data_IF_529600457921
#
_entry.id   IF_529600457921
#
_cell.length_a   1.000
_cell.length_b   1.000
_cell.length_c   1.000
_cell.angle_alpha   90.00
_cell.angle_beta   90.00
_cell.angle_gamma   90.00
#
_symmetry.space_group_name_H-M   'P 1'
#
loop_
_entity.id
_entity.type
_entity.pdbx_description
1 polymer ?
#
# COMPACT_ATOMS: atom_id res chain seq x y z
N UNK A 1 5.59 13.39 7.59
CA UNK A 1 6.37 12.61 8.02
C UNK A 1 5.93 11.43 8.16
N UNK A 2 5.99 10.26 7.42
CA UNK A 2 5.32 9.17 8.01
C UNK A 2 5.98 8.13 8.97
N UNK A 3 5.12 7.63 9.71
CA UNK A 3 5.57 6.45 10.41
C UNK A 3 6.44 5.60 9.91
N UNK A 4 7.79 5.38 10.32
CA UNK A 4 8.66 4.13 9.33
C UNK A 4 8.67 3.12 9.71
N UNK A 5 8.50 1.95 9.09
CA UNK A 5 8.82 0.46 9.26
C UNK A 5 9.83 -0.18 9.01
N UNK A 6 10.59 -0.46 9.80
CA UNK A 6 12.02 -1.51 9.78
C UNK A 6 11.20 -2.72 9.56
N UNK A 7 11.93 -3.11 8.27
CA UNK A 7 11.61 -4.66 7.75
C UNK A 7 13.16 -5.03 7.64
N UNK A 8 13.37 -6.52 8.00
CA UNK A 8 14.28 -7.57 8.11
C UNK A 8 13.80 -8.68 7.51
N UNK A 9 14.42 -8.58 5.99
CA UNK A 9 14.02 -9.92 5.08
C UNK A 9 15.33 -11.04 5.03
N UNK A 10 15.32 -12.38 5.95
CA UNK A 10 16.18 -13.51 6.02
C UNK A 10 15.60 -14.45 4.53
N UNK A 11 16.54 -14.65 3.52
CA UNK A 11 16.01 -15.76 2.75
C UNK A 11 17.23 -16.94 2.73
N UNK A 12 16.95 -17.96 3.23
CA UNK A 12 17.62 -19.40 2.95
C UNK A 12 17.02 -20.16 2.46
N UNK A 13 18.18 -20.72 1.48
CA UNK A 13 17.95 -21.84 0.16
C UNK A 13 18.57 -21.77 -1.22
N UNK A 14 18.85 -22.13 -2.17
CA UNK A 14 19.29 -22.18 -3.19
C UNK A 14 18.94 -21.20 -3.97
N UNK A 15 20.71 -20.36 -4.33
CA UNK A 15 20.59 -19.14 -4.98
C UNK A 15 20.04 -17.64 -4.36
N UNK A 16 19.89 -17.95 -3.02
CA UNK A 16 19.68 -17.12 -2.03
C UNK A 16 20.50 -15.40 -2.36
N UNK A 17 21.33 -15.43 -2.49
CA UNK A 17 22.33 -13.98 -2.25
C UNK A 17 22.04 -13.53 -4.18
N UNK A 18 22.29 -14.13 -5.18
CA UNK A 18 21.72 -14.00 -6.09
C UNK A 18 20.52 -13.52 -6.49
N UNK A 19 19.61 -14.23 -6.12
CA UNK A 19 18.15 -13.87 -5.69
C UNK A 19 18.04 -12.27 -5.12
N UNK A 20 18.38 -12.44 -4.07
CA UNK A 20 18.20 -11.21 -3.18
C UNK A 20 18.92 -10.00 -4.22
N UNK A 21 20.26 -9.75 -4.60
CA UNK A 21 21.24 -9.01 -5.62
C UNK A 21 20.18 -8.58 -6.78
N UNK A 22 19.66 -9.58 -7.44
CA UNK A 22 18.61 -9.42 -8.71
C UNK A 22 17.31 -8.66 -8.03
N UNK A 23 17.17 -8.14 -7.10
CA UNK A 23 16.10 -7.12 -6.56
C UNK A 23 16.57 -5.74 -5.84
N UNK A 24 18.08 -5.98 -5.76
CA UNK A 24 18.47 -4.13 -5.57
C UNK A 24 18.41 -3.66 -6.91
N UNK A 25 18.22 -2.62 -6.54
CA UNK A 25 18.46 -1.39 -7.84
C UNK A 25 19.17 0.06 -7.32
N UNK A 26 20.09 0.78 -8.21
CA UNK A 26 20.35 2.39 -7.98
C UNK A 26 19.67 3.14 -8.49
N UNK A 27 19.04 4.14 -7.41
CA UNK A 27 18.43 5.68 -7.82
C UNK A 27 19.48 6.43 -8.62
N UNK A 28 19.09 7.28 -8.82
CA UNK A 28 20.02 8.24 -9.63
C UNK A 28 20.97 9.03 -9.14
N UNK A 29 20.97 9.03 -7.38
CA UNK A 29 22.01 9.35 -7.09
C UNK A 29 23.07 8.44 -6.58
N UNK A 30 22.93 6.74 -6.80
CA UNK A 30 23.85 5.84 -7.25
C UNK A 30 23.52 4.70 -5.55
N UNK A 31 22.57 5.40 -4.91
CA UNK A 31 22.18 4.66 -3.91
C UNK A 31 21.47 3.44 -3.78
N UNK A 32 21.73 2.28 -2.99
CA UNK A 32 21.14 0.94 -3.42
C UNK A 32 19.58 0.71 -2.72
N UNK A 33 18.27 0.37 -3.47
CA UNK A 33 17.20 0.42 -2.80
C UNK A 33 16.59 -1.13 -3.22
N UNK A 34 15.63 -1.95 -2.52
CA UNK A 34 15.52 -3.17 -3.00
C UNK A 34 14.18 -2.83 -3.51
N UNK A 35 14.05 -3.06 -5.17
CA UNK A 35 12.77 -2.64 -5.74
C UNK A 35 12.00 -3.53 -5.97
N UNK A 36 10.62 -2.98 -5.19
CA UNK A 36 8.98 -3.62 -5.35
C UNK A 36 8.92 -4.14 -7.02
N UNK A 37 9.19 -3.00 -7.87
CA UNK A 37 8.87 -3.24 -9.28
C UNK A 37 9.32 -4.60 -9.31
N UNK A 38 10.51 -5.25 -9.20
CA UNK A 38 11.13 -6.29 -9.91
C UNK A 38 10.51 -7.53 -9.08
N UNK A 39 9.87 -7.35 -7.75
CA UNK A 39 8.80 -8.91 -7.46
C UNK A 39 7.36 -8.41 -8.24
N UNK A 40 6.75 -6.82 -8.12
CA UNK A 40 5.24 -7.15 -8.55
C UNK A 40 5.08 -5.35 -8.99
N UNK A 41 5.30 -5.44 -10.47
CA UNK A 41 5.53 -4.45 -11.07
C UNK A 41 4.40 -3.37 -11.22
N UNK A 42 4.33 -2.45 -10.72
CA UNK A 42 3.14 -1.14 -11.01
C UNK A 42 2.92 -1.17 -12.50
N UNK A 43 1.90 -1.12 -13.07
CA UNK A 43 1.25 -0.51 -14.24
C UNK A 43 1.72 0.56 -14.64
N UNK A 44 2.18 1.27 -15.36
CA UNK A 44 2.57 2.53 -15.45
C UNK A 44 1.73 3.40 -16.08
N UNK A 45 0.38 3.27 -16.29
CA UNK A 45 -0.56 3.89 -16.50
C UNK A 45 -1.47 4.32 -15.53
N UNK A 46 -1.22 3.16 -14.05
CA UNK A 46 -1.59 3.58 -12.73
C UNK A 46 -1.06 4.90 -12.23
N UNK A 47 0.28 5.45 -12.62
CA UNK A 47 1.25 6.43 -12.04
C UNK A 47 0.64 7.70 -12.84
N UNK A 48 -0.20 8.31 -11.73
CA UNK A 48 -0.92 9.33 -12.01
C UNK A 48 -1.33 9.89 -11.11
N UNK A 49 -1.28 10.78 -10.53
CA UNK A 49 -1.69 11.85 -9.69
C UNK A 49 -2.37 11.66 -8.51
N UNK A 50 -2.32 11.57 -7.40
CA UNK A 50 -3.62 11.66 -6.39
C UNK A 50 -3.86 12.28 -5.52
N UNK A 51 -5.20 12.50 -5.53
CA UNK A 51 -5.64 13.59 -4.87
C UNK A 51 -6.95 14.26 -5.18
N UNK A 52 -7.61 15.34 -4.81
CA UNK A 52 -8.29 16.16 -5.03
C UNK A 52 -8.75 16.42 -6.54
N UNK A 53 -8.10 16.82 -7.70
CA UNK A 53 -7.69 17.00 -8.57
C UNK A 53 -8.22 15.62 -9.56
N UNK A 54 -7.57 14.49 -8.96
CA UNK A 54 -7.81 13.30 -10.17
C UNK A 54 -9.40 12.69 -9.30
N UNK A 55 -9.33 12.99 -8.11
CA UNK A 55 -11.00 12.30 -7.67
C UNK A 55 -12.09 13.28 -8.56
N UNK A 56 -12.04 14.53 -8.75
CA UNK A 56 -12.93 15.42 -8.96
C UNK A 56 -13.13 15.43 -10.66
N UNK A 57 -11.71 14.95 -11.32
CA UNK A 57 -11.61 14.32 -12.81
C UNK A 57 -12.67 13.24 -12.66
N UNK A 58 -12.22 12.40 -12.52
CA UNK A 58 -12.72 10.99 -12.40
C UNK A 58 -14.86 10.94 -12.45
N UNK A 59 -14.90 12.25 -11.37
CA UNK A 59 -16.62 12.65 -11.24
C UNK A 59 -16.98 13.75 -12.54
N UNK A 60 -15.79 14.21 -13.15
CA UNK A 60 -16.47 14.84 -14.16
C UNK A 60 -16.46 14.36 -15.33
N UNK A 61 -15.72 13.11 -15.41
CA UNK A 61 -15.33 12.02 -16.79
C UNK A 61 -16.77 11.57 -16.85
N UNK A 62 -17.38 10.83 -15.11
CA UNK A 62 -18.40 9.70 -15.36
C UNK A 62 -19.40 10.95 -16.00
N UNK A 63 -20.11 12.22 -15.54
CA UNK A 63 -20.63 13.19 -15.38
C UNK A 63 -20.92 13.39 -17.33
N UNK A 64 -19.67 13.64 -18.04
CA UNK A 64 -19.59 13.48 -19.47
C UNK A 64 -20.03 12.35 -20.05
N UNK A 65 -19.82 10.90 -19.60
CA UNK A 65 -20.16 9.97 -20.50
C UNK A 65 -21.27 9.51 -20.07
N UNK A 66 -22.36 10.11 -18.79
CA UNK A 66 -23.45 9.73 -17.94
C UNK A 66 -24.57 10.24 -19.49
N UNK A 67 -25.26 9.55 -19.93
CA UNK A 67 -26.36 10.36 -20.82
C UNK A 67 -27.14 10.88 -20.17
N UNK A 68 -27.25 12.12 -20.64
CA UNK A 68 -28.36 13.15 -20.16
C UNK A 68 -29.50 12.53 -20.98
N UNK A 69 -30.18 12.27 -20.10
CA UNK A 69 -31.91 12.10 -21.22
C UNK A 69 -32.61 12.32 -19.83
N UNK A 70 -32.84 13.76 -20.89
CA UNK A 70 -33.68 14.69 -20.41
C UNK A 70 -35.62 14.04 -20.50
N UNK A 71 -35.76 13.23 -21.06
CA UNK A 71 -36.79 12.17 -21.32
C UNK A 71 -37.12 10.86 -21.02
N UNK A 72 -37.09 9.82 -20.58
CA UNK A 72 -36.73 8.05 -20.80
C UNK A 72 -38.44 8.14 -21.52
N UNK A 73 -38.30 7.97 -22.95
CA UNK A 73 -39.09 7.73 -23.62
C UNK A 73 -38.96 6.84 -24.85
N UNK A 74 -37.75 6.70 -25.03
CA UNK A 74 -37.54 6.09 -26.78
C UNK A 74 -36.41 4.53 -26.13
N UNK A 75 -36.64 3.61 -26.96
CA UNK A 75 -36.02 2.22 -26.81
C UNK A 75 -34.35 2.56 -26.57
N UNK A 76 -33.84 3.21 -27.36
CA UNK A 76 -33.03 3.60 -27.75
C UNK A 76 -32.14 4.40 -26.40
N UNK A 77 -33.04 5.20 -25.40
CA UNK A 77 -33.07 5.57 -24.04
C UNK A 77 -32.62 5.06 -23.59
N UNK A 78 -33.08 3.83 -23.06
CA UNK A 78 -32.95 2.59 -22.26
C UNK A 78 -32.25 2.24 -22.51
N UNK A 79 -31.55 1.34 -23.55
CA UNK A 79 -30.32 0.83 -24.26
C UNK A 79 -29.35 1.59 -23.56
N UNK A 80 -28.95 2.84 -23.55
CA UNK A 80 -27.69 3.70 -23.23
C UNK A 80 -28.03 4.14 -21.86
N UNK A 81 -29.06 3.99 -21.23
CA UNK A 81 -29.14 3.65 -19.64
C UNK A 81 -28.36 2.47 -19.13
N UNK A 82 -28.84 1.14 -19.75
CA UNK A 82 -28.96 -0.22 -19.33
C UNK A 82 -27.45 -0.26 -19.53
N UNK A 83 -26.31 0.26 -20.78
CA UNK A 83 -25.33 -0.19 -20.97
C UNK A 83 -24.14 0.58 -19.98
N UNK A 84 -24.46 2.50 -19.89
CA UNK A 84 -23.43 3.20 -19.09
C UNK A 84 -24.09 2.35 -17.37
N UNK A 85 -24.83 1.63 -17.09
CA UNK A 85 -25.20 1.17 -16.23
C UNK A 85 -24.74 -0.05 -15.32
N UNK A 86 -24.47 -0.84 -16.52
CA UNK A 86 -24.16 -2.12 -16.39
C UNK A 86 -22.07 -2.16 -16.49
N UNK A 87 -21.92 -1.22 -17.57
CA UNK A 87 -20.38 -0.61 -17.34
C UNK A 87 -19.57 -0.54 -15.87
N UNK A 88 -20.42 0.32 -15.15
CA UNK A 88 -20.57 0.95 -14.25
C UNK A 88 -20.29 0.14 -12.63
N UNK A 89 -21.60 -0.96 -12.93
CA UNK A 89 -21.52 -2.05 -11.96
C UNK A 89 -20.12 -2.90 -12.46
N UNK A 90 -19.55 -3.29 -13.33
CA UNK A 90 -18.61 -3.57 -14.07
C UNK A 90 -17.10 -2.91 -13.41
N UNK A 91 -17.26 -2.07 -13.47
CA UNK A 91 -16.03 -0.76 -13.07
C UNK A 91 -16.07 -0.69 -11.63
N UNK A 92 -17.10 -0.84 -10.69
CA UNK A 92 -17.18 -0.28 -9.26
C UNK A 92 -17.54 -1.56 -8.40
N UNK A 93 -17.89 -2.68 -9.50
CA UNK A 93 -18.29 -3.97 -8.38
C UNK A 93 -19.76 -4.26 -8.60
N UNK A 94 -20.46 -4.87 -7.67
CA UNK A 94 -21.80 -5.44 -7.21
C UNK A 94 -22.11 -4.43 -6.35
N UNK A 95 -21.10 -3.81 -5.72
CA UNK A 95 -21.82 -3.18 -4.62
C UNK A 95 -21.28 -1.64 -5.02
N UNK A 96 -21.57 -1.41 -6.40
CA UNK A 96 -21.20 0.16 -6.95
C UNK A 96 -22.96 0.50 -6.83
N UNK A 97 -24.05 -0.10 -6.90
CA UNK A 97 -25.34 0.30 -6.74
C UNK A 97 -25.52 1.55 -5.73
N UNK A 98 -24.85 1.70 -4.64
CA UNK A 98 -24.90 2.61 -3.42
C UNK A 98 -24.14 3.47 -3.55
N UNK A 99 -22.79 3.18 -4.86
CA UNK A 99 -22.00 4.08 -4.42
C UNK A 99 -22.07 4.97 -5.59
N UNK A 100 -22.91 4.80 -6.92
CA UNK A 100 -23.27 6.04 -8.07
C UNK A 100 -23.84 6.86 -7.78
N UNK A 101 -24.93 6.93 -7.29
CA UNK A 101 -24.85 8.53 -6.52
C UNK A 101 -24.62 9.37 -5.66
N UNK A 102 -23.18 8.74 -4.95
CA UNK A 102 -21.58 9.64 -4.47
C UNK A 102 -20.76 9.97 -5.71
N UNK A 103 -20.96 9.22 -6.72
CA UNK A 103 -20.09 9.81 -8.01
C UNK A 103 -20.70 10.45 -8.73
N UNK A 104 -21.99 11.04 -8.98
CA UNK A 104 -22.59 11.89 -10.14
C UNK A 104 -22.75 12.51 -9.75
N UNK A 105 -22.12 13.91 -10.28
CA UNK A 105 -22.50 14.91 -10.03
C UNK A 105 -23.48 16.14 -10.64
N UNK A 106 -24.39 16.71 -10.32
CA UNK A 106 -25.21 17.59 -10.56
C UNK A 106 -24.97 18.50 -11.67
N UNK A 107 -25.43 19.02 -12.08
CA UNK A 107 -25.56 20.40 -13.27
C UNK A 107 -24.72 21.40 -12.61
N UNK A 108 -25.47 21.98 -11.62
CA UNK A 108 -24.41 22.61 -10.56
C UNK A 108 -22.64 22.49 -10.22
N UNK A 109 -22.76 21.41 -9.98
CA UNK A 109 -21.58 20.81 -9.48
C UNK A 109 -20.49 20.63 -10.45
N UNK A 110 -20.52 20.27 -11.63
CA UNK A 110 -20.24 20.30 -12.99
C UNK A 110 -19.45 21.60 -13.11
N UNK A 111 -20.94 22.77 -13.21
CA UNK A 111 -20.54 24.15 -13.52
C UNK A 111 -19.30 24.70 -12.36
N UNK A 112 -19.75 24.42 -11.27
CA UNK A 112 -18.98 24.88 -10.20
C UNK A 112 -17.71 24.19 -10.15
N UNK A 113 -17.76 23.08 -10.52
CA UNK A 113 -16.13 22.90 -10.71
C UNK A 113 -15.93 22.85 -12.48
N UNK A 114 -16.28 23.77 -13.17
CA UNK A 114 -16.25 24.25 -14.73
C UNK A 114 -15.42 25.17 -13.88
N UNK A 115 -15.77 26.11 -13.15
CA UNK A 115 -15.38 27.90 -12.61
C UNK A 115 -14.27 27.70 -11.87
N UNK A 116 -14.08 26.44 -10.97
CA UNK A 116 -12.82 26.51 -9.99
C UNK A 116 -11.99 26.36 -11.18
N UNK A 117 -11.35 24.87 -12.37
CA UNK A 117 -10.48 24.66 -12.68
C UNK A 117 -10.18 25.69 -13.61
N UNK A 118 -11.28 26.43 -14.39
CA UNK A 118 -11.15 27.16 -15.69
C UNK A 118 -10.13 27.06 -16.85
N UNK A 119 -9.24 27.15 -16.81
CA UNK A 119 -8.00 26.98 -17.96
C UNK A 119 -7.66 25.48 -17.80
N UNK A 120 -7.63 25.00 -16.77
CA UNK A 120 -7.38 23.28 -16.64
C UNK A 120 -8.79 22.41 -16.59
N UNK A 121 -9.54 22.83 -17.07
CA UNK A 121 -10.68 22.09 -16.87
C UNK A 121 -10.24 21.00 -17.57
N UNK A 122 -10.55 20.68 -18.73
CA UNK A 122 -9.95 19.78 -19.58
C UNK A 122 -9.17 18.80 -19.50
N UNK A 123 -8.00 19.49 -19.08
CA UNK A 123 -6.55 18.31 -18.30
C UNK A 123 -7.77 17.82 -17.01
N UNK A 124 -8.36 18.25 -16.40
CA UNK A 124 -8.88 17.63 -14.98
C UNK A 124 -9.59 16.63 -15.62
N UNK A 125 -10.13 17.05 -16.28
CA UNK A 125 -11.62 15.60 -17.31
C UNK A 125 -10.40 14.77 -18.15
N UNK A 126 -9.65 14.87 -18.56
CA UNK A 126 -8.43 13.59 -19.53
C UNK A 126 -7.97 13.21 -17.82
N UNK A 127 -7.51 13.96 -16.74
CA UNK A 127 -7.26 13.05 -15.52
C UNK A 127 -7.99 11.82 -15.37
N UNK A 128 -9.61 12.42 -15.30
CA UNK A 128 -10.54 11.89 -14.78
C UNK A 128 -10.95 10.18 -15.75
N UNK A 129 -10.36 10.36 -17.10
CA UNK A 129 -10.83 9.56 -18.29
C UNK A 129 -9.56 8.56 -17.72
N UNK A 130 -8.47 8.70 -17.73
CA UNK A 130 -6.93 7.97 -16.76
C UNK A 130 -7.50 6.91 -15.84
N UNK A 131 -7.98 7.98 -15.07
CA UNK A 131 -8.07 7.09 -13.80
C UNK A 131 -9.83 5.91 -13.77
N UNK A 132 -10.50 6.46 -14.88
CA UNK A 132 -11.45 6.04 -15.17
C UNK A 132 -10.90 4.13 -16.05
N UNK A 133 -10.05 4.26 -16.99
CA UNK A 133 -9.60 3.22 -17.94
C UNK A 133 -8.78 2.75 -16.92
N UNK A 134 -7.69 3.04 -16.01
CA UNK A 134 -7.17 2.51 -14.57
C UNK A 134 -8.32 1.18 -14.46
N UNK A 135 -9.21 2.07 -13.24
CA UNK A 135 -10.32 1.04 -12.59
C UNK A 135 -10.74 -0.06 -13.80
N UNK A 136 -11.36 0.01 -14.92
CA UNK A 136 -11.85 -0.88 -15.62
C UNK A 136 -10.62 -1.96 -16.28
N UNK A 137 -9.36 -1.27 -16.07
CA UNK A 137 -8.30 -2.53 -16.61
C UNK A 137 -7.58 -3.17 -15.50
N UNK A 138 -7.32 -2.11 -14.82
CA UNK A 138 -6.35 -2.82 -13.27
C UNK A 138 -7.27 -3.02 -11.80
N UNK A 139 -8.65 -2.70 -12.23
CA UNK A 139 -9.23 -2.67 -10.62
C UNK A 139 -9.20 -1.23 -9.79
N UNK A 140 -8.17 -0.35 -10.17
CA UNK A 140 -7.40 0.60 -9.03
C UNK A 140 -7.99 1.58 -10.14
N UNK A 141 -7.50 2.84 -9.53
CA UNK A 141 -7.87 4.45 -10.29
C UNK A 141 -6.31 5.09 -10.56
N UNK A 142 -5.85 4.48 -9.47
CA UNK A 142 -4.14 5.56 -9.49
C UNK A 142 -3.35 3.99 -8.55
N UNK A 143 -1.70 5.32 -8.46
CA UNK A 143 -1.21 4.19 -7.72
C UNK A 143 -1.26 3.75 -6.70
N UNK A 144 -1.84 4.63 -5.94
CA UNK A 144 -1.47 4.58 -4.58
C UNK A 144 -2.44 3.22 -3.56
N UNK A 145 -3.84 3.21 -4.10
CA UNK A 145 -4.54 2.22 -4.09
C UNK A 145 -3.67 0.77 -4.32
N UNK A 146 -3.42 0.27 -5.39
CA UNK A 146 -2.43 -0.61 -6.21
C UNK A 146 -1.62 -0.67 -5.30
N UNK A 147 -0.61 -0.04 -4.85
CA UNK A 147 0.43 -0.01 -4.16
C UNK A 147 0.34 -0.94 -3.03
N UNK A 148 -0.50 -0.11 -2.25
CA UNK A 148 -1.23 -1.17 -1.10
C UNK A 148 -1.78 -2.03 -1.14
N UNK A 149 -2.61 -2.62 -1.68
CA UNK A 149 -2.83 -3.87 -2.19
C UNK A 149 -1.67 -4.78 -2.68
N UNK A 150 -1.03 -4.54 -3.71
CA UNK A 150 0.15 -5.16 -4.18
C UNK A 150 1.61 -4.75 -3.49
N UNK A 151 1.99 -4.49 -2.72
CA UNK A 151 3.07 -4.06 -1.67
C UNK A 151 2.82 -3.95 -0.20
N UNK A 152 1.84 -3.82 0.15
CA UNK A 152 1.31 -3.62 1.72
C UNK A 152 2.16 -2.09 2.42
N UNK A 153 2.62 -1.13 1.21
CA UNK A 153 3.04 -0.26 1.72
C UNK A 153 2.69 0.81 0.53
N UNK A 154 2.82 2.41 0.53
CA UNK A 154 2.50 3.31 -0.46
C UNK A 154 3.42 3.34 -1.11
N UNK A 155 5.05 3.42 -0.91
CA UNK A 155 6.44 3.77 -0.99
C UNK A 155 7.19 2.50 -1.59
N UNK A 156 7.76 2.42 -2.33
CA UNK A 156 8.99 1.50 -2.68
C UNK A 156 9.75 1.82 -1.77
N UNK A 157 10.97 0.36 -1.23
CA UNK A 157 11.40 0.40 -0.19
C UNK A 157 12.84 2.10 -0.01
N UNK A 158 12.73 2.16 1.31
CA UNK A 158 13.57 2.92 1.29
C UNK A 158 15.34 2.44 2.21
N UNK A 159 16.20 3.35 2.51
CA UNK A 159 17.14 3.12 3.41
C UNK A 159 17.65 1.75 3.66
N UNK A 160 17.56 1.22 2.49
CA UNK A 160 18.32 -0.46 2.46
C UNK A 160 19.59 -0.40 2.54
N UNK A 161 19.61 -1.78 3.24
CA UNK A 161 20.88 -2.16 3.68
C UNK A 161 21.24 -3.76 3.30
N UNK A 162 22.05 -4.48 2.78
CA UNK A 162 22.06 -5.77 2.49
C UNK A 162 22.91 -6.22 3.21
N UNK A 163 23.01 -7.61 4.64
CA UNK A 163 24.01 -7.65 5.43
C UNK A 163 25.13 -8.10 4.81
N UNK A 164 26.48 -8.32 5.12
CA UNK A 164 27.76 -9.43 4.56
C UNK A 164 26.99 -10.74 4.46
N UNK A 165 25.92 -10.66 4.82
CA UNK A 165 25.79 -12.68 4.55
C UNK A 165 25.17 -12.89 3.32
N UNK A 166 24.92 -12.01 2.69
CA UNK A 166 23.99 -11.29 1.34
C UNK A 166 22.36 -12.13 1.13
N UNK A 167 22.27 -12.54 2.36
CA UNK A 167 20.80 -13.19 2.47
C UNK A 167 19.85 -12.59 3.35
N UNK A 168 20.32 -11.45 4.60
CA UNK A 168 19.78 -10.31 4.86
C UNK A 168 19.62 -9.73 4.57
N UNK A 169 18.35 -8.64 4.19
CA UNK A 169 18.42 -7.17 3.79
C UNK A 169 17.20 -6.73 4.52
N UNK A 170 17.84 -5.37 5.27
CA UNK A 170 16.90 -4.56 5.87
C UNK A 170 16.35 -3.79 4.71
N UNK A 171 15.35 -2.92 5.38
CA UNK A 171 14.58 -1.65 4.61
C UNK A 171 13.37 -1.14 5.50
N UNK A 172 13.18 -0.10 4.57
CA UNK A 172 12.02 0.70 5.60
C UNK A 172 11.01 0.77 4.61
N UNK A 173 9.88 0.87 5.23
CA UNK A 173 8.55 1.44 4.70
C UNK A 173 7.63 2.31 4.93
N UNK A 174 6.87 2.91 4.49
CA UNK A 174 5.92 3.88 5.16
C UNK A 174 4.61 3.32 5.31
N UNK A 175 4.35 3.68 6.90
CA UNK A 175 3.01 3.17 7.92
C UNK A 175 2.55 1.62 7.75
N UNK A 176 3.21 1.05 7.21
CA UNK A 176 2.96 -0.44 7.20
C UNK A 176 3.90 -1.46 6.66
N UNK A 177 4.14 -2.78 6.96
CA UNK A 177 5.28 -3.61 6.76
C UNK A 177 4.72 -4.37 5.12
N UNK A 178 5.64 -4.22 4.36
CA UNK A 178 5.40 -4.94 2.94
C UNK A 178 5.08 -6.08 3.02
N UNK A 179 4.05 -6.76 3.70
CA UNK A 179 3.50 -8.08 4.00
C UNK A 179 3.34 -8.83 2.89
N UNK A 180 2.10 -8.13 1.65
CA UNK A 180 1.68 -8.22 0.36
C UNK A 180 2.92 -8.70 -0.64
N UNK A 181 3.99 -7.72 -0.25
CA UNK A 181 4.86 -7.75 -0.95
C UNK A 181 5.99 -9.70 -1.01
N UNK A 182 6.16 -9.39 0.19
CA UNK A 182 6.67 -10.50 0.57
C UNK A 182 6.03 -11.79 0.82
N UNK A 183 5.04 -12.27 0.32
CA UNK A 183 4.26 -13.44 -0.18
C UNK A 183 3.87 -13.05 -1.72
N UNK A 184 4.41 -12.02 -2.06
CA UNK A 184 4.56 -12.29 -3.78
C UNK A 184 5.93 -12.84 -4.17
N UNK A 185 6.68 -12.44 -3.33
CA UNK A 185 8.04 -12.61 -3.18
C UNK A 185 8.68 -14.28 -3.06
N UNK A 186 7.57 -14.63 -1.64
CA UNK A 186 7.44 -16.38 -1.68
C UNK A 186 7.14 -17.18 -2.83
N UNK A 187 5.84 -16.72 -3.00
CA UNK A 187 5.18 -17.43 -4.24
C UNK A 187 5.86 -17.45 -5.34
N UNK A 188 6.82 -16.17 -5.69
CA UNK A 188 7.95 -16.38 -7.15
C UNK A 188 8.66 -17.49 -7.00
N UNK A 189 9.17 -17.73 -5.77
CA UNK A 189 10.54 -18.18 -5.32
C UNK A 189 10.12 -19.45 -4.26
N UNK A 190 9.37 -20.27 -4.64
CA UNK A 190 9.08 -21.47 -3.52
C UNK A 190 9.85 -21.85 -3.27
N UNK A 191 11.24 -22.50 -3.85
CA UNK A 191 12.64 -22.79 -3.37
C UNK A 191 13.05 -22.53 -1.90
N UNK A 192 13.16 -21.33 -1.93
CA UNK A 192 13.53 -20.28 -0.51
C UNK A 192 12.29 -20.68 0.94
N UNK A 193 13.08 -20.40 1.97
CA UNK A 193 12.31 -20.22 3.10
C UNK A 193 12.64 -18.53 3.37
N UNK A 194 11.78 -18.01 3.67
CA UNK A 194 11.72 -16.43 3.73
C UNK A 194 11.36 -16.40 5.29
N UNK A 195 11.90 -15.39 6.46
CA UNK A 195 11.82 -14.80 7.35
C UNK A 195 11.75 -13.31 6.76
N UNK A 196 10.28 -12.83 7.57
CA UNK A 196 10.09 -11.39 7.64
C UNK A 196 9.64 -11.25 8.58
N UNK A 197 10.72 -10.11 9.09
CA UNK A 197 10.05 -9.18 10.92
C UNK A 197 10.24 -7.69 10.44
N UNK A 198 9.47 -7.31 11.41
CA UNK A 198 9.25 -5.87 10.66
C UNK A 198 8.47 -5.29 12.08
N UNK A 199 9.50 -4.25 12.49
CA UNK A 199 9.01 -3.55 14.24
C UNK A 199 8.45 -1.50 13.06
N UNK A 200 7.69 -0.86 13.83
CA UNK A 200 7.30 0.27 13.27
C UNK A 200 8.14 1.34 14.19
N UNK A 201 8.18 2.62 14.28
CA UNK A 201 9.37 3.64 14.80
C UNK A 201 8.82 3.73 16.22
N UNK A 202 7.32 3.47 16.51
CA UNK A 202 6.67 3.53 17.79
C UNK A 202 7.15 2.25 18.15
N UNK A 203 7.61 2.67 19.78
CA UNK A 203 7.91 1.39 20.71
C UNK A 203 7.20 0.36 20.59
N UNK A 204 7.18 -0.67 20.28
CA UNK A 204 6.57 -2.07 20.99
C UNK A 204 5.08 -1.83 20.21
N UNK A 205 4.70 -0.92 19.28
CA UNK A 205 3.06 -0.47 18.78
C UNK A 205 3.25 -1.81 17.90
N UNK A 206 3.96 -1.88 16.61
CA UNK A 206 2.99 -2.26 15.54
C UNK A 206 4.49 -3.03 14.80
N UNK A 207 4.52 -4.64 15.40
CA UNK A 207 5.79 -5.63 15.47
C UNK A 207 5.48 -7.01 15.10
N UNK A 208 6.03 -7.38 14.28
CA UNK A 208 5.52 -8.89 14.09
C UNK A 208 6.64 -9.73 13.39
N UNK A 209 6.31 -11.09 12.65
CA UNK A 209 7.36 -12.07 12.39
C UNK A 209 6.71 -13.02 11.62
N UNK A 210 6.96 -13.06 9.95
CA UNK A 210 6.07 -13.40 9.16
C UNK A 210 7.29 -15.05 8.69
N UNK A 211 6.93 -15.96 8.66
CA UNK A 211 7.61 -17.21 7.60
C UNK A 211 7.28 -17.79 6.66
N UNK A 212 8.13 -18.33 5.88
CA UNK A 212 7.36 -18.78 4.30
C UNK A 212 8.10 -19.78 3.92
N UNK A 213 7.70 -20.55 3.56
CA UNK A 213 8.35 -22.27 2.88
C UNK A 213 7.26 -22.37 1.94
N UNK A 214 8.35 -23.15 0.58
CA UNK A 214 7.25 -23.36 -0.46
C UNK A 214 6.12 -22.19 -0.57
N UNK A 215 6.69 -21.26 -0.83
CA UNK A 215 6.07 -20.21 -1.67
C UNK A 215 4.63 -19.73 -0.41
N UNK A 216 4.53 -20.38 0.30
CA UNK A 216 3.18 -20.20 1.25
C UNK A 216 3.77 -19.61 3.15
N UNK A 217 3.05 -18.75 3.19
CA UNK A 217 3.04 -18.80 4.60
C UNK A 217 2.61 -20.16 5.84
N UNK A 218 3.68 -20.36 6.38
CA UNK A 218 3.64 -21.31 7.24
C UNK A 218 3.55 -20.76 9.05
N UNK A 219 3.84 -19.38 9.20
CA UNK A 219 3.44 -18.41 10.40
C UNK A 219 3.14 -17.39 10.40
N UNK A 220 2.39 -16.74 10.70
CA UNK A 220 2.15 -15.09 10.77
C UNK A 220 1.86 -14.69 12.27
N UNK A 221 2.90 -13.95 12.89
CA UNK A 221 2.83 -13.63 14.18
C UNK A 221 2.81 -12.03 14.16
N UNK A 222 1.71 -11.21 14.41
CA UNK A 222 1.33 -10.24 14.28
C UNK A 222 1.05 -10.00 15.66
N UNK A 223 2.57 -9.30 16.69
CA UNK A 223 2.73 -9.59 18.09
C UNK A 223 1.91 -8.21 18.92
N UNK A 224 0.90 -8.55 19.76
CA UNK A 224 0.12 -7.88 20.08
C UNK A 224 0.68 -6.64 20.79
N UNK A 225 0.36 -5.23 20.65
CA UNK A 225 0.98 -3.85 21.25
C UNK A 225 1.60 -4.27 22.74
N UNK A 226 2.49 -3.55 23.03
CA UNK A 226 3.38 -3.54 24.15
C UNK A 226 3.29 -5.17 24.83
N UNK A 227 3.45 -6.01 23.90
CA UNK A 227 3.74 -7.39 24.81
C UNK A 227 5.23 -7.83 24.93
N UNK A 228 5.75 -8.33 25.51
CA UNK A 228 6.72 -9.04 25.95
C UNK A 228 7.55 -9.40 24.34
N UNK A 229 7.30 -9.96 23.48
CA UNK A 229 7.59 -10.49 22.10
C UNK A 229 7.30 -8.99 21.15
N UNK A 230 6.79 -7.99 21.25
CA UNK A 230 6.96 -6.77 20.54
C UNK A 230 8.21 -5.93 21.00
N UNK A 231 8.36 -5.59 22.65
CA UNK A 231 9.68 -5.36 22.63
C UNK A 231 10.59 -6.01 22.27
N UNK A 232 10.44 -7.19 22.53
CA UNK A 232 11.85 -7.93 22.04
C UNK A 232 12.03 -7.66 20.51
N UNK A 233 11.24 -7.93 19.76
CA UNK A 233 11.25 -7.20 18.24
C UNK A 233 11.67 -6.15 17.98
N UNK A 234 10.95 -5.26 18.81
CA UNK A 234 11.29 -3.68 18.41
C UNK A 234 12.94 -3.39 19.15
N UNK A 235 13.49 -4.04 20.16
CA UNK A 235 14.73 -3.99 20.63
C UNK A 235 15.78 -4.78 19.36
N UNK A 236 15.38 -5.75 18.72
CA UNK A 236 16.44 -6.31 17.83
C UNK A 236 16.39 -5.52 16.24
N UNK A 237 15.38 -4.85 15.96
CA UNK A 237 15.16 -4.16 14.97
C UNK A 237 15.60 -2.47 15.17
N UNK A 238 15.95 -2.00 16.00
CA UNK A 238 15.91 -0.13 16.49
C UNK A 238 16.61 0.07 17.57
N UNK A 239 17.00 -1.29 17.96
CA UNK A 239 18.02 -0.71 19.70
C UNK A 239 16.63 -0.76 20.68
N UNK A 240 17.87 0.32 21.78
CA UNK A 240 17.19 1.13 23.34
C UNK A 240 16.52 -0.15 24.34
N UNK A 241 17.09 -1.11 23.75
CA UNK A 241 17.42 -2.07 25.21
C UNK A 241 17.20 -1.89 26.59
N UNK A 242 18.48 -1.15 26.56
CA UNK A 242 19.36 -0.79 27.84
C UNK A 242 18.32 0.48 28.26
N UNK A 243 16.94 1.26 27.89
CA UNK A 243 16.17 2.13 28.39
C UNK A 243 15.17 1.46 29.76
N UNK A 244 15.15 0.44 29.16
CA UNK A 244 13.77 -0.43 29.48
C UNK A 244 14.36 -1.54 30.50
N UNK A 245 13.30 -2.29 31.35
CA UNK A 245 13.70 -3.30 32.47
C UNK A 245 12.50 -4.26 32.66
N UNK A 246 12.61 -5.29 32.34
CA UNK A 246 11.38 -6.68 32.14
C UNK A 246 10.63 -6.64 33.37
N UNK A 247 9.32 -5.95 33.42
CA UNK A 247 8.89 -6.32 34.94
C UNK A 247 7.76 -7.92 34.83
N UNK A 248 8.52 -9.08 35.56
CA UNK A 248 7.64 -10.14 35.55
C UNK A 248 6.42 -10.11 35.87
N UNK A 249 5.82 -9.33 36.90
CA UNK A 249 4.35 -9.42 37.15
C UNK A 249 3.48 -8.66 36.08
N UNK A 250 3.92 -7.89 34.68
CA UNK A 250 2.85 -7.55 34.11
C UNK A 250 3.42 -8.47 32.59
N UNK A 251 4.25 -9.46 32.67
CA UNK A 251 5.07 -9.75 31.90
C UNK A 251 5.08 -8.86 30.43
N UNK A 252 5.66 -7.62 30.70
CA UNK A 252 6.20 -7.22 29.39
C UNK A 252 7.50 -6.05 30.25
N UNK A 253 7.76 -5.34 29.05
CA UNK A 253 9.03 -4.10 29.48
C UNK A 253 8.44 -2.86 30.32
N UNK A 254 9.22 -2.26 30.65
CA UNK A 254 8.66 -0.95 31.43
C UNK A 254 9.59 -0.21 30.97
N UNK A 255 9.61 1.05 30.90
CA UNK A 255 10.47 2.10 31.07
C UNK A 255 11.63 2.28 32.38
N UNK A 256 12.84 2.14 32.33
CA UNK A 256 13.46 2.69 33.62
C UNK A 256 13.14 3.69 34.27
N UNK A 257 12.93 5.09 33.79
CA UNK A 257 12.58 6.05 34.12
C UNK A 257 10.94 5.85 34.79
N UNK A 258 10.09 5.29 34.60
CA UNK A 258 8.93 5.07 35.14
C UNK A 258 9.22 4.35 36.76
N UNK A 259 10.13 3.41 36.58
CA UNK A 259 10.44 2.69 37.81
C UNK A 259 11.28 3.65 38.79
N UNK A 260 11.99 4.53 38.28
CA UNK A 260 12.51 5.29 39.30
C UNK A 260 11.77 6.39 40.16
N UNK A 261 10.77 6.84 39.03
CA UNK A 261 9.64 7.54 39.39
C UNK A 261 8.83 7.10 40.87
N UNK A 262 8.61 5.61 40.70
CA UNK A 262 7.78 4.76 41.85
C UNK A 262 9.01 4.83 43.20
N UNK A 263 9.54 4.98 43.01
CA UNK A 263 10.93 4.46 43.97
C UNK A 263 10.51 5.86 44.53
N UNK A 264 10.53 7.24 44.55
CA UNK A 264 10.64 8.13 45.27
C UNK A 264 9.12 8.81 46.09
#
# INVERSE_FOLDING_TARGET
LPNWVTNRLTIEGPDAEKIIQNHITKDENGSQFFDFNLICKMPEELDIPKGSKSTNGFKLYIAKINPMINEVGSPEDKMEINAFSNRMIKVLGKNAIGKIPMILLRNEEVTALKLHYKDEFNEVVDLGEKAFRNLEKYGFTDWYEWRLHNWGTKWNACNTFLCDDKKTIYFDTAWSPSVSLVEKFAEKYPQLKITHDYAEEQIAFFCGKHEYENGIPVSRNDYKEYSKEAFEMYFDLWGCEDEFVFDPKQNTYVSKEDVEVEMV
#
